data_IF_408814521821
#
_entry.id   IF_408814521821
#
_cell.length_a   1.000
_cell.length_b   1.000
_cell.length_c   1.000
_cell.angle_alpha   90.00
_cell.angle_beta   90.00
_cell.angle_gamma   90.00
#
_symmetry.space_group_name_H-M   'P 1'
#
loop_
_entity.id
_entity.type
_entity.pdbx_description
1 polymer ?
#
# COMPACT_ATOMS: atom_id res chain seq x y z
N UNK A 1 15.61 -14.92 -2.81
CA UNK A 1 14.47 -13.98 -2.56
C UNK A 1 14.70 -12.41 -3.36
N UNK A 2 13.95 -12.07 -4.61
CA UNK A 2 13.64 -10.78 -5.41
C UNK A 2 12.50 -10.26 -5.24
N UNK A 3 12.79 -9.11 -4.57
CA UNK A 3 11.24 -7.96 -4.06
C UNK A 3 11.35 -7.03 -5.12
N UNK A 4 9.60 -6.78 -5.06
CA UNK A 4 9.21 -5.17 -5.80
C UNK A 4 9.07 -4.61 -4.63
N UNK A 5 10.11 -3.77 -4.68
CA UNK A 5 10.55 -2.60 -3.51
C UNK A 5 9.08 -1.46 -3.35
N UNK A 6 8.97 -1.54 -4.08
CA UNK A 6 7.63 -0.15 -4.57
C UNK A 6 6.36 -0.60 -5.04
N UNK A 7 5.53 -1.11 -4.37
CA UNK A 7 3.54 -1.23 -4.70
C UNK A 7 3.00 -0.20 -3.64
N UNK A 8 1.79 0.21 -4.91
CA UNK A 8 0.51 0.27 -4.14
C UNK A 8 -0.24 -0.34 -4.20
N UNK A 9 -1.42 -0.50 -3.06
CA UNK A 9 -2.94 -0.94 -3.70
C UNK A 9 -3.93 0.25 -2.85
N UNK A 10 -5.32 0.16 -3.24
CA UNK A 10 -6.41 1.13 -3.37
C UNK A 10 -7.28 0.85 -3.85
N UNK A 11 -8.24 1.12 -2.73
CA UNK A 11 -9.56 1.51 -3.23
C UNK A 11 -9.95 2.39 -3.54
N UNK A 12 -10.05 2.89 -5.37
CA UNK A 12 -10.61 4.25 -5.45
C UNK A 12 -11.58 4.85 -5.10
N UNK A 13 -11.03 6.02 -4.65
CA UNK A 13 -11.96 6.84 -4.66
C UNK A 13 -11.76 8.45 -5.44
N UNK A 14 -13.19 8.89 -6.02
CA UNK A 14 -12.43 9.79 -6.77
C UNK A 14 -12.41 11.38 -6.41
N UNK A 15 -12.82 11.75 -4.75
CA UNK A 15 -12.59 12.56 -4.28
C UNK A 15 -10.78 12.80 -3.63
N UNK A 16 -10.66 11.31 -2.88
CA UNK A 16 -9.28 11.35 -2.51
C UNK A 16 -8.22 11.26 -3.42
N UNK A 17 -8.65 10.28 -4.48
CA UNK A 17 -7.54 10.41 -5.81
C UNK A 17 -7.91 11.38 -6.81
N UNK A 18 -8.40 12.34 -6.70
CA UNK A 18 -8.24 13.69 -7.32
C UNK A 18 -7.38 14.24 -8.49
N UNK A 19 -6.08 13.57 -7.82
CA UNK A 19 -4.60 13.35 -8.42
C UNK A 19 -4.60 12.94 -10.20
N UNK A 20 -6.13 11.82 -10.23
CA UNK A 20 -5.72 10.99 -11.21
C UNK A 20 -6.62 11.46 -12.37
N UNK A 21 -5.54 12.24 -13.42
CA UNK A 21 -6.57 12.74 -14.70
C UNK A 21 -6.57 12.15 -15.67
N UNK A 22 -7.69 12.36 -16.60
CA UNK A 22 -8.46 11.95 -17.54
C UNK A 22 -7.44 10.44 -18.53
N UNK A 23 -6.21 11.26 -18.47
CA UNK A 23 -5.27 10.67 -19.25
C UNK A 23 -4.79 9.35 -18.81
N UNK A 24 -5.06 9.04 -17.21
CA UNK A 24 -4.98 8.52 -16.09
C UNK A 24 -6.05 7.28 -15.76
N UNK A 25 -6.91 7.33 -16.52
CA UNK A 25 -7.95 6.45 -16.33
C UNK A 25 -7.92 5.25 -15.87
N UNK A 26 -6.68 4.56 -16.23
CA UNK A 26 -6.89 3.01 -16.01
C UNK A 26 -6.32 2.70 -14.84
N UNK A 27 -6.40 3.80 -13.40
CA UNK A 27 -6.14 3.85 -12.43
C UNK A 27 -7.20 4.49 -11.92
N UNK A 28 -8.61 4.15 -12.10
CA UNK A 28 -9.60 5.28 -11.86
C UNK A 28 -10.13 3.31 -11.36
N UNK A 29 -9.45 2.41 -11.11
CA UNK A 29 -10.19 1.18 -10.12
C UNK A 29 -9.44 0.62 -8.89
N UNK A 30 -9.75 -0.58 -8.45
CA UNK A 30 -9.23 -0.85 -7.17
C UNK A 30 -8.22 -1.45 -7.58
N UNK A 31 -7.43 -1.41 -6.84
CA UNK A 31 -6.40 -1.78 -7.06
C UNK A 31 -5.83 -3.01 -6.18
N UNK A 32 -6.01 -4.29 -5.65
CA UNK A 32 -5.77 -4.99 -4.49
C UNK A 32 -5.13 -6.29 -5.06
N UNK A 33 -4.44 -7.31 -3.58
CA UNK A 33 -3.30 -8.07 -3.98
C UNK A 33 -3.59 -9.18 -4.72
N UNK A 34 -4.81 -9.75 -5.04
CA UNK A 34 -5.30 -10.62 -5.70
C UNK A 34 -4.99 -10.07 -7.30
N UNK A 35 -4.61 -9.05 -8.15
CA UNK A 35 -4.58 -8.65 -9.23
C UNK A 35 -2.77 -8.73 -9.40
N UNK A 36 -2.41 -8.53 -8.35
CA UNK A 36 -0.92 -8.50 -8.18
C UNK A 36 0.00 -9.88 -8.37
N UNK A 37 -0.69 -10.75 -7.67
CA UNK A 37 -0.03 -12.30 -7.39
C UNK A 37 0.65 -13.11 -8.74
N UNK A 38 -0.25 -12.41 -9.66
CA UNK A 38 -0.15 -13.54 -11.08
C UNK A 38 1.00 -12.65 -11.25
N UNK A 39 1.24 -11.46 -11.72
CA UNK A 39 2.21 -10.81 -12.58
C UNK A 39 3.71 -10.99 -11.39
N UNK A 40 3.35 -10.81 -10.34
CA UNK A 40 4.59 -11.42 -9.29
C UNK A 40 5.22 -12.92 -10.40
N UNK A 41 4.05 -13.77 -9.98
CA UNK A 41 4.27 -14.73 -10.72
C UNK A 41 5.26 -15.23 -11.61
N UNK A 42 4.68 -14.60 -12.73
CA UNK A 42 4.76 -14.69 -14.27
C UNK A 42 6.17 -13.96 -14.69
N UNK A 43 6.63 -13.15 -13.48
CA UNK A 43 8.05 -12.16 -13.78
C UNK A 43 8.97 -12.85 -12.63
N UNK A 44 8.95 -14.08 -11.76
CA UNK A 44 9.82 -14.90 -10.90
C UNK A 44 10.26 -13.43 -9.69
N UNK A 45 9.12 -12.56 -9.35
CA UNK A 45 9.04 -11.96 -8.23
C UNK A 45 8.75 -12.96 -6.82
N UNK A 46 9.32 -13.23 -5.61
CA UNK A 46 8.75 -13.97 -4.57
C UNK A 46 8.14 -13.00 -3.50
N UNK A 47 7.95 -11.54 -4.00
CA UNK A 47 7.09 -10.82 -3.11
C UNK A 47 7.18 -9.47 -3.40
N UNK A 48 6.14 -8.13 -2.32
CA UNK A 48 6.70 -7.16 -2.98
C UNK A 48 6.36 -6.25 -1.53
N UNK A 49 6.65 -5.13 -1.34
CA UNK A 49 6.75 -4.11 -0.42
C UNK A 49 5.49 -3.37 -0.77
N UNK A 50 4.47 -3.22 0.13
CA UNK A 50 3.34 -2.20 -0.08
C UNK A 50 3.47 -0.62 0.49
N UNK A 51 3.71 -0.04 -0.44
CA UNK A 51 3.83 1.85 0.11
C UNK A 51 2.48 2.45 0.31
N UNK A 52 2.71 3.31 1.15
CA UNK A 52 1.08 3.72 1.13
C UNK A 52 1.21 5.09 -0.41
N UNK A 53 -0.53 4.58 -0.49
CA UNK A 53 -0.72 5.66 -1.23
C UNK A 53 -1.43 7.40 -1.23
N UNK A 54 -1.79 7.07 -0.12
CA UNK A 54 -3.01 8.02 0.98
C UNK A 54 -2.02 8.86 2.20
N UNK A 55 -2.16 9.93 2.53
CA UNK A 55 -1.49 10.50 3.71
C UNK A 55 -2.09 10.00 4.86
N UNK A 56 -3.05 9.79 5.13
CA UNK A 56 -4.12 9.06 6.30
C UNK A 56 -3.34 7.80 6.92
N UNK A 57 -3.45 7.98 8.38
CA UNK A 57 -2.98 6.82 9.09
C UNK A 57 -4.05 5.31 8.55
N UNK A 58 -5.31 5.44 8.10
CA UNK A 58 -6.19 4.71 7.68
C UNK A 58 -5.41 3.88 6.58
N UNK A 59 -4.50 4.42 5.70
CA UNK A 59 -3.77 4.10 4.51
C UNK A 59 -2.79 2.79 5.43
N UNK A 60 -2.17 3.15 6.62
CA UNK A 60 -1.35 2.09 6.97
C UNK A 60 -2.00 0.90 7.85
N UNK A 61 -2.66 1.11 8.70
CA UNK A 61 -4.12 0.25 8.62
C UNK A 61 -4.68 -0.70 7.78
N UNK A 62 -4.29 -0.26 6.43
CA UNK A 62 -5.17 -0.85 5.54
C UNK A 62 -4.02 -1.80 4.60
N UNK A 63 -2.94 -1.24 4.84
CA UNK A 63 -2.21 -1.98 3.90
C UNK A 63 -1.11 -3.25 5.19
N UNK A 64 -1.21 -2.95 5.93
CA UNK A 64 -1.30 -3.61 7.45
C UNK A 64 -1.60 -4.96 7.52
N UNK A 65 -2.92 -4.67 7.13
CA UNK A 65 -3.78 -5.25 6.82
C UNK A 65 -3.95 -6.73 6.04
N UNK A 66 -3.56 -6.00 5.17
CA UNK A 66 -3.28 -6.55 3.49
C UNK A 66 -2.21 -7.40 3.83
N UNK A 67 -1.08 -7.06 4.04
CA UNK A 67 0.14 -8.02 4.70
C UNK A 67 0.14 -8.88 5.50
N UNK A 68 -0.92 -9.02 6.07
CA UNK A 68 -1.54 -10.26 7.08
C UNK A 68 -2.29 -11.07 6.55
N UNK A 69 -2.95 -10.67 5.50
CA UNK A 69 -3.79 -11.10 4.69
C UNK A 69 -3.29 -12.19 3.40
N UNK A 70 -1.86 -11.72 2.99
CA UNK A 70 -1.33 -11.80 2.04
C UNK A 70 -0.01 -12.54 2.21
N UNK A 71 0.71 -13.37 2.02
CA UNK A 71 2.16 -13.77 2.51
C UNK A 71 3.10 -12.68 1.57
N UNK A 72 3.19 -12.82 0.44
CA UNK A 72 3.86 -12.35 -0.42
C UNK A 72 3.82 -11.10 0.29
N UNK A 73 3.40 -10.01 0.90
CA UNK A 73 3.82 -8.69 1.21
C UNK A 73 4.47 -8.89 2.04
N UNK A 74 5.39 -8.61 1.84
CA UNK A 74 6.95 -9.29 3.15
C UNK A 74 7.42 -7.74 3.98
N UNK A 75 6.79 -6.36 3.48
CA UNK A 75 6.75 -5.46 4.22
C UNK A 75 5.45 -4.19 3.70
N UNK A 76 5.66 -3.65 4.94
CA UNK A 76 4.90 -1.78 4.50
C UNK A 76 5.58 -0.85 4.74
N UNK A 77 5.73 -0.16 3.70
CA UNK A 77 6.05 1.62 4.19
C UNK A 77 4.84 2.42 4.75
N UNK A 78 4.15 2.45 5.41
CA UNK A 78 2.81 2.80 6.27
C UNK A 78 3.25 4.31 6.18
N UNK A 79 1.94 5.51 6.15
CA UNK A 79 1.86 7.08 6.56
C UNK A 79 1.85 7.24 8.30
N UNK A 80 2.33 8.56 8.80
CA UNK A 80 1.89 8.84 10.17
C UNK A 80 2.41 10.45 10.32
N UNK A 81 1.74 11.04 10.72
CA UNK A 81 1.96 12.33 10.87
C UNK A 81 2.80 12.32 12.22
N UNK A 82 4.78 12.56 11.33
CA UNK A 82 5.91 12.43 12.03
C UNK A 82 5.32 14.14 13.19
N UNK A 83 4.76 14.96 12.81
CA UNK A 83 4.75 16.02 13.81
C UNK A 83 4.29 15.82 14.84
N UNK A 84 2.79 14.91 15.11
CA UNK A 84 2.07 14.88 16.43
C UNK A 84 3.11 14.67 17.63
N UNK A 85 2.53 15.42 18.35
CA UNK A 85 3.11 15.44 20.08
C UNK A 85 3.79 14.45 20.63
N UNK A 86 2.67 13.18 20.15
CA UNK A 86 2.72 11.85 20.64
C UNK A 86 3.56 10.81 19.57
N UNK A 87 3.97 10.79 18.90
CA UNK A 87 4.61 9.98 17.51
C UNK A 87 4.84 9.10 18.10
N UNK A 88 5.91 8.97 19.10
CA UNK A 88 6.47 7.93 19.56
C UNK A 88 5.77 6.92 20.25
N UNK A 89 4.76 7.33 21.19
CA UNK A 89 3.37 6.44 20.95
C UNK A 89 2.70 5.69 19.58
N UNK A 90 2.45 6.40 19.00
CA UNK A 90 1.80 6.17 17.76
C UNK A 90 2.71 5.05 16.60
N UNK A 91 3.93 5.26 16.84
CA UNK A 91 4.91 4.74 16.37
C UNK A 91 5.06 2.79 16.84
N UNK A 92 4.89 3.33 18.64
CA UNK A 92 5.08 1.65 19.30
C UNK A 92 3.98 1.21 18.82
N UNK A 93 2.69 1.62 18.25
CA UNK A 93 1.71 1.11 17.70
C UNK A 93 1.61 -0.55 16.70
N UNK A 94 2.72 0.40 15.77
CA UNK A 94 3.11 -0.39 14.94
C UNK A 94 4.23 -1.69 14.69
N UNK A 95 4.86 -1.57 16.05
CA UNK A 95 6.02 -2.22 16.09
C UNK A 95 6.08 -3.42 16.79
#
# INVERSE_FOLDING_TARGET
MTIDSHVHFWNYDAVRDSWITDEMKILRQNYLPGQLVAHLKENNIDGCVAVQADQQEAETLFLCQLSKEHDFIKAVVGWIDLQQDDIDKRLQYFS
#
